data_IF_323226234814
#
_entry.id   IF_323226234814
#
_cell.length_a   1.000
_cell.length_b   1.000
_cell.length_c   1.000
_cell.angle_alpha   90.00
_cell.angle_beta   90.00
_cell.angle_gamma   90.00
#
_symmetry.space_group_name_H-M   'P 1'
#
loop_
_entity.id
_entity.type
_entity.pdbx_description
1 polymer ?
#
# COMPACT_ATOMS: atom_id res chain seq x y z
N UNK A 1 15.39 -25.13 -14.00
CA UNK A 1 16.05 -23.94 -13.90
C UNK A 1 14.63 -23.00 -15.02
N UNK A 2 14.30 -22.30 -14.95
CA UNK A 2 13.30 -21.17 -15.76
C UNK A 2 13.85 -21.19 -16.76
N UNK A 3 13.30 -21.14 -18.22
CA UNK A 3 13.48 -20.42 -19.19
C UNK A 3 14.69 -19.24 -19.64
N UNK A 4 14.20 -18.39 -18.56
CA UNK A 4 15.13 -17.61 -18.78
C UNK A 4 16.44 -17.19 -17.92
N UNK A 5 16.74 -17.77 -17.37
CA UNK A 5 17.75 -18.30 -16.86
C UNK A 5 18.75 -18.82 -17.43
N UNK A 6 18.44 -19.55 -18.41
CA UNK A 6 19.16 -20.38 -19.42
C UNK A 6 19.73 -19.32 -20.10
N UNK A 7 19.44 -18.30 -20.91
CA UNK A 7 19.63 -17.47 -21.23
C UNK A 7 20.72 -16.16 -21.16
N UNK A 8 21.02 -16.45 -19.29
CA UNK A 8 21.98 -15.68 -19.28
C UNK A 8 23.02 -16.22 -18.15
N UNK A 9 22.80 -17.18 -17.67
CA UNK A 9 23.73 -17.95 -17.38
C UNK A 9 24.92 -18.73 -18.77
N UNK A 10 26.34 -18.89 -18.53
CA UNK A 10 27.15 -19.40 -18.93
C UNK A 10 26.79 -20.99 -18.95
N UNK A 11 27.12 -21.47 -20.02
CA UNK A 11 26.77 -23.00 -19.62
C UNK A 11 26.84 -24.10 -19.27
N UNK A 12 28.06 -23.89 -18.29
CA UNK A 12 28.49 -24.55 -17.45
C UNK A 12 28.15 -24.26 -15.97
N UNK A 13 27.21 -23.93 -15.93
CA UNK A 13 26.24 -23.68 -14.85
C UNK A 13 24.80 -23.64 -14.99
N UNK A 14 24.42 -24.12 -16.10
CA UNK A 14 22.95 -24.59 -16.51
C UNK A 14 22.22 -25.37 -15.63
N UNK A 15 23.32 -26.48 -14.92
CA UNK A 15 22.75 -27.46 -14.16
C UNK A 15 22.49 -27.52 -12.62
N UNK A 16 22.98 -26.10 -12.27
CA UNK A 16 22.34 -25.49 -10.77
C UNK A 16 20.85 -24.82 -10.68
N UNK A 17 20.97 -25.27 -9.36
CA UNK A 17 19.15 -24.48 -8.98
C UNK A 17 19.29 -23.22 -8.78
N UNK A 18 18.74 -22.13 -8.22
CA UNK A 18 18.32 -20.63 -8.57
C UNK A 18 19.36 -20.22 -6.95
N UNK A 19 19.54 -21.33 -5.97
CA UNK A 19 19.71 -20.59 -4.80
C UNK A 19 21.37 -21.22 -4.62
N UNK A 20 21.59 -22.07 -5.59
CA UNK A 20 23.21 -22.51 -5.96
C UNK A 20 23.92 -21.37 -7.18
N UNK A 21 23.25 -20.54 -7.84
CA UNK A 21 23.68 -19.63 -8.87
C UNK A 21 23.67 -18.04 -7.87
N UNK A 22 23.13 -18.07 -7.03
CA UNK A 22 23.17 -16.84 -6.10
C UNK A 22 24.45 -16.53 -5.69
N UNK A 23 25.00 -17.62 -5.47
CA UNK A 23 26.41 -17.92 -4.65
C UNK A 23 27.61 -17.80 -5.85
N UNK A 24 27.53 -18.07 -7.23
CA UNK A 24 28.09 -17.81 -8.43
C UNK A 24 29.16 -16.30 -8.48
N UNK A 25 30.30 -16.35 -8.90
CA UNK A 25 30.52 -14.82 -8.70
C UNK A 25 30.21 -14.53 -10.36
N UNK A 26 30.31 -13.07 -10.48
CA UNK A 26 29.22 -12.32 -11.24
C UNK A 26 29.61 -12.77 -12.65
N UNK A 27 30.87 -13.09 -13.38
CA UNK A 27 30.67 -13.21 -14.27
C UNK A 27 30.80 -14.90 -15.07
N UNK A 28 29.68 -15.51 -14.16
CA UNK A 28 28.90 -16.67 -14.58
C UNK A 28 27.74 -16.25 -15.19
N UNK A 29 27.20 -14.86 -15.50
CA UNK A 29 26.48 -14.38 -16.23
C UNK A 29 26.95 -14.06 -17.17
N UNK A 30 26.64 -14.60 -18.68
CA UNK A 30 27.15 -14.19 -19.88
C UNK A 30 26.91 -13.00 -20.38
N UNK A 31 28.38 -12.56 -20.94
CA UNK A 31 28.51 -11.15 -20.94
C UNK A 31 29.57 -10.30 -19.48
N UNK A 32 29.22 -10.89 -19.05
CA UNK A 32 30.34 -10.46 -18.05
C UNK A 32 31.71 -11.00 -17.93
N UNK A 33 32.86 -10.20 -17.84
CA UNK A 33 34.27 -11.08 -18.15
C UNK A 33 34.49 -11.20 -16.82
N UNK A 34 35.56 -11.83 -16.53
CA UNK A 34 36.57 -11.83 -14.98
C UNK A 34 36.93 -10.24 -14.89
N UNK A 35 37.83 -9.96 -15.63
CA UNK A 35 38.17 -8.51 -15.29
C UNK A 35 37.10 -7.75 -15.26
N UNK A 36 35.66 -7.57 -15.63
CA UNK A 36 34.62 -6.80 -14.96
C UNK A 36 33.81 -7.47 -14.29
N UNK A 37 33.96 -8.37 -13.22
CA UNK A 37 33.79 -9.00 -12.08
C UNK A 37 34.85 -8.58 -10.98
N UNK A 38 35.99 -8.13 -11.20
CA UNK A 38 36.92 -7.25 -10.30
C UNK A 38 36.71 -6.10 -10.22
N UNK A 39 36.33 -4.77 -11.53
CA UNK A 39 36.19 -3.81 -11.55
C UNK A 39 34.50 -3.61 -10.77
N UNK A 40 33.13 -4.32 -10.63
CA UNK A 40 32.47 -4.27 -9.72
C UNK A 40 32.63 -4.99 -8.19
N UNK A 41 33.51 -5.72 -7.86
CA UNK A 41 33.54 -5.74 -6.73
C UNK A 41 34.87 -4.42 -6.03
N UNK A 42 35.93 -3.97 -7.03
CA UNK A 42 36.75 -2.93 -6.34
C UNK A 42 35.43 -1.53 -6.47
N UNK A 43 34.72 -1.26 -7.41
CA UNK A 43 33.96 0.02 -7.24
C UNK A 43 32.86 -0.18 -6.28
N UNK A 44 31.96 -1.34 -6.10
CA UNK A 44 30.88 -1.59 -5.64
C UNK A 44 30.70 -2.72 -4.43
N UNK A 45 31.77 -3.55 -4.24
CA UNK A 45 32.13 -4.77 -3.22
C UNK A 45 30.95 -5.81 -3.36
N UNK A 46 30.73 -6.02 -5.54
CA UNK A 46 29.71 -7.07 -5.43
C UNK A 46 30.24 -7.88 -6.16
N UNK A 47 30.71 -9.18 -5.31
CA UNK A 47 31.36 -10.42 -5.51
C UNK A 47 30.56 -11.54 -6.23
N UNK A 48 29.44 -11.54 -5.60
CA UNK A 48 28.50 -12.80 -6.31
C UNK A 48 27.31 -12.43 -7.06
N UNK A 49 26.70 -12.79 -7.70
CA UNK A 49 25.67 -12.58 -8.95
C UNK A 49 24.18 -12.09 -7.26
N UNK A 50 24.50 -12.36 -5.84
CA UNK A 50 23.57 -11.93 -5.01
C UNK A 50 23.76 -10.53 -4.74
N UNK A 51 24.71 -10.28 -4.15
CA UNK A 51 25.50 -9.24 -4.10
C UNK A 51 25.16 -8.03 -5.25
N UNK A 52 25.27 -8.31 -6.72
CA UNK A 52 24.54 -7.37 -7.62
C UNK A 52 23.04 -7.53 -7.81
N UNK A 53 22.38 -8.30 -7.02
CA UNK A 53 21.23 -8.51 -7.02
C UNK A 53 20.32 -7.54 -5.89
N UNK A 54 21.50 -7.44 -4.89
CA UNK A 54 21.06 -6.71 -3.65
C UNK A 54 21.78 -5.02 -3.90
N UNK A 55 22.27 -4.83 -4.81
CA UNK A 55 23.07 -3.28 -4.87
C UNK A 55 22.24 -2.62 -4.85
N UNK A 56 22.45 -1.07 -3.66
CA UNK A 56 21.44 -0.29 -4.40
C UNK A 56 21.50 0.57 -5.34
N UNK A 57 22.45 0.48 -6.28
CA UNK A 57 22.35 1.45 -6.99
C UNK A 57 22.02 1.13 -8.53
N UNK A 58 21.84 -0.38 -8.33
CA UNK A 58 21.03 -1.41 -9.44
C UNK A 58 19.60 -1.52 -9.15
N UNK A 59 18.85 -1.65 -7.89
CA UNK A 59 17.82 -0.89 -7.30
C UNK A 59 17.35 0.26 -7.82
N UNK A 60 18.13 1.11 -7.34
CA UNK A 60 17.84 2.41 -7.69
C UNK A 60 17.33 2.94 -9.66
N UNK A 61 17.96 2.18 -10.45
CA UNK A 61 18.11 2.44 -11.73
C UNK A 61 16.53 1.67 -12.30
N UNK A 62 16.56 0.54 -11.36
CA UNK A 62 15.22 0.30 -11.76
C UNK A 62 13.66 0.44 -11.33
N UNK A 63 14.12 1.56 -10.19
CA UNK A 63 13.01 1.59 -10.08
C UNK A 63 13.02 3.36 -10.42
N UNK A 64 13.52 4.10 -11.06
CA UNK A 64 13.91 5.14 -11.89
C UNK A 64 13.02 4.57 -13.31
N UNK A 65 13.61 3.85 -13.74
CA UNK A 65 13.05 2.54 -14.80
C UNK A 65 11.61 2.80 -14.65
N UNK A 66 11.13 1.94 -13.49
CA UNK A 66 9.54 1.65 -12.96
C UNK A 66 9.03 3.04 -12.34
N UNK A 67 9.57 4.36 -12.37
CA UNK A 67 8.91 5.36 -11.75
C UNK A 67 8.96 6.42 -13.45
N UNK A 68 9.62 5.96 -14.23
CA UNK A 68 10.06 6.70 -15.44
C UNK A 68 8.55 5.62 -16.83
N UNK A 69 8.65 4.70 -16.10
CA UNK A 69 7.48 3.51 -16.76
C UNK A 69 5.66 4.01 -16.17
N UNK A 70 5.27 5.27 -16.49
CA UNK A 70 3.90 5.29 -16.01
C UNK A 70 3.16 4.32 -16.43
N UNK A 71 3.05 3.44 -15.43
CA UNK A 71 2.34 1.98 -15.53
C UNK A 71 1.19 2.75 -15.47
N UNK A 72 -0.19 2.18 -15.96
CA UNK A 72 -1.60 2.21 -16.33
C UNK A 72 -2.11 1.34 -15.34
N UNK A 73 -1.29 0.59 -14.29
CA UNK A 73 -1.49 -0.19 -13.23
C UNK A 73 -0.23 -0.46 -12.08
N UNK A 74 -0.69 -0.92 -11.02
CA UNK A 74 0.23 -0.93 -9.83
C UNK A 74 0.37 -2.80 -10.08
N UNK A 75 2.10 -2.63 -10.19
CA UNK A 75 2.78 -3.99 -10.71
C UNK A 75 2.86 -5.20 -9.42
N UNK A 76 2.85 -4.05 -7.77
CA UNK A 76 2.66 -4.71 -7.10
C UNK A 76 4.02 -4.47 -6.08
N UNK A 77 4.14 -4.46 -4.88
CA UNK A 77 5.93 -4.50 -3.96
C UNK A 77 6.84 -4.56 -4.82
N UNK A 78 7.78 -3.43 -4.91
CA UNK A 78 9.25 -3.64 -5.38
C UNK A 78 9.61 -4.67 -4.45
N UNK A 79 10.95 -5.26 -4.73
CA UNK A 79 11.87 -5.96 -4.21
C UNK A 79 11.98 -5.83 -2.79
N UNK A 80 12.14 -6.25 -1.78
CA UNK A 80 11.86 -6.15 -0.16
C UNK A 80 11.01 -5.74 0.52
N UNK A 81 10.04 -5.21 -0.02
CA UNK A 81 8.44 -4.77 0.06
C UNK A 81 7.68 -6.19 0.05
N UNK A 82 7.92 -7.27 -1.09
CA UNK A 82 7.42 -8.40 -0.57
C UNK A 82 7.81 -9.29 0.64
N UNK A 83 9.28 -9.30 0.74
CA UNK A 83 9.59 -9.99 1.99
C UNK A 83 9.16 -9.28 3.14
N UNK A 84 9.37 -8.03 3.28
CA UNK A 84 8.43 -7.54 4.50
C UNK A 84 7.20 -7.76 4.82
N UNK A 85 6.32 -8.00 3.61
CA UNK A 85 4.63 -8.32 3.80
C UNK A 85 4.64 -9.70 4.20
N UNK A 86 5.68 -10.23 3.65
CA UNK A 86 5.69 -11.86 3.72
C UNK A 86 5.95 -12.03 5.40
N UNK A 87 6.54 -11.15 6.37
CA UNK A 87 6.86 -10.98 7.85
C UNK A 87 5.96 -10.58 8.45
N UNK A 88 4.20 -10.38 7.97
CA UNK A 88 3.57 -10.51 8.28
C UNK A 88 2.76 -11.45 9.71
N UNK A 89 2.42 -11.04 10.91
CA UNK A 89 1.82 -11.75 11.93
C UNK A 89 0.43 -12.73 11.56
N UNK A 90 0.65 -13.58 10.33
CA UNK A 90 -0.73 -13.45 9.68
C UNK A 90 -1.21 -14.68 10.64
N UNK A 91 -0.19 -15.54 11.49
CA UNK A 91 -0.78 -16.78 12.38
C UNK A 91 -0.93 -16.41 13.42
N UNK A 92 -0.53 -15.11 14.04
CA UNK A 92 -1.64 -14.91 15.10
C UNK A 92 -2.81 -14.15 14.19
N UNK A 93 -3.02 -13.57 13.36
CA UNK A 93 -4.53 -13.22 13.13
C UNK A 93 -5.42 -14.53 12.39
N UNK A 94 -4.91 -15.37 12.50
CA UNK A 94 -5.52 -16.96 12.11
C UNK A 94 -5.95 -17.79 13.55
N UNK A 95 -5.13 -17.70 14.23
CA UNK A 95 -5.13 -18.60 15.52
C UNK A 95 -5.61 -17.06 16.97
N UNK A 96 -6.32 -16.27 16.39
CA UNK A 96 -6.70 -15.42 17.60
C UNK A 96 -8.11 -15.42 18.54
N UNK A 97 -7.57 -15.62 19.55
CA UNK A 97 -9.17 -16.53 20.40
C UNK A 97 -10.45 -15.44 20.40
N UNK A 98 -10.53 -14.56 19.81
CA UNK A 98 -11.80 -13.67 19.85
C UNK A 98 -12.27 -13.57 19.01
N UNK A 99 -11.60 -14.62 17.38
CA UNK A 99 -12.21 -15.34 16.34
C UNK A 99 -12.36 -13.09 15.68
N UNK A 100 -11.93 -12.59 15.80
CA UNK A 100 -13.17 -10.70 15.45
C UNK A 100 -12.42 -11.02 13.89
N UNK A 101 -11.29 -11.44 12.84
CA UNK A 101 -11.16 -11.17 11.93
C UNK A 101 -11.37 -12.42 10.68
N UNK A 102 -11.37 -11.59 8.99
CA UNK A 102 -12.13 -12.20 8.29
C UNK A 102 -10.86 -12.38 7.73
N UNK A 103 -10.67 -14.42 7.52
CA UNK A 103 -9.56 -14.37 7.48
C UNK A 103 -9.22 -15.35 5.47
N UNK A 104 -10.67 -15.62 5.41
CA UNK A 104 -10.62 -16.29 4.22
C UNK A 104 -10.33 -16.22 2.47
N UNK A 105 -9.87 -14.86 2.79
CA UNK A 105 -9.55 -14.25 1.22
C UNK A 105 -8.38 -13.71 1.89
N UNK A 106 -7.76 -13.64 2.38
CA UNK A 106 -6.52 -13.42 2.84
C UNK A 106 -6.23 -11.57 3.12
N UNK A 107 -4.84 -11.33 3.54
CA UNK A 107 -4.69 -9.81 3.71
C UNK A 107 -4.73 -9.02 2.74
N UNK A 108 -4.72 -7.57 3.07
CA UNK A 108 -4.46 -6.56 2.22
C UNK A 108 -4.00 -5.93 3.01
N UNK A 109 -2.75 -5.42 2.16
CA UNK A 109 -1.21 -4.97 3.01
C UNK A 109 -1.25 -3.42 2.29
N UNK A 110 -1.83 -3.25 1.16
CA UNK A 110 -1.56 -1.44 0.85
C UNK A 110 -2.41 -0.93 -0.56
N UNK A 111 -2.34 0.26 -0.74
CA UNK A 111 -2.77 0.87 -2.18
C UNK A 111 -2.02 2.60 -1.86
N UNK A 112 -1.10 2.39 -3.28
CA UNK A 112 -0.26 3.54 -3.57
C UNK A 112 0.59 3.33 -3.87
N UNK A 113 1.99 3.91 -3.54
CA UNK A 113 3.30 4.09 -3.81
C UNK A 113 4.36 3.81 -3.09
N UNK A 114 4.93 2.05 -3.19
CA UNK A 114 5.83 2.05 -2.44
C UNK A 114 7.31 1.91 -2.81
N UNK A 115 7.54 3.10 -3.97
CA UNK A 115 8.76 3.53 -4.38
C UNK A 115 9.58 4.59 -3.93
N UNK A 116 9.36 4.85 -2.63
CA UNK A 116 9.73 6.44 -2.39
C UNK A 116 9.47 7.28 -2.63
N UNK A 117 7.95 7.54 -3.47
CA UNK A 117 7.74 8.90 -3.58
C UNK A 117 6.01 9.38 -3.67
N UNK A 118 5.55 8.35 -1.75
CA UNK A 118 4.26 9.31 -1.54
C UNK A 118 4.88 10.42 -0.53
N UNK A 119 4.02 11.69 -0.12
CA UNK A 119 4.23 12.26 0.14
C UNK A 119 3.04 12.34 1.61
N UNK A 120 1.83 11.43 1.01
CA UNK A 120 1.09 11.36 2.04
C UNK A 120 0.58 10.15 2.17
N UNK A 121 0.85 9.54 3.97
CA UNK A 121 0.55 8.39 4.63
C UNK A 121 -0.41 8.34 4.85
N UNK A 122 -2.00 7.35 4.38
CA UNK A 122 -3.17 7.27 4.75
C UNK A 122 -3.16 6.14 5.53
N UNK A 123 -3.96 5.94 6.73
CA UNK A 123 -4.41 4.96 7.27
C UNK A 123 -5.81 4.93 7.65
N UNK A 124 -6.15 3.54 7.06
CA UNK A 124 -7.49 2.74 7.17
C UNK A 124 -7.71 1.86 8.77
N UNK A 125 -8.44 1.72 8.74
CA UNK A 125 -9.27 0.66 9.66
C UNK A 125 -8.75 -0.64 9.17
N UNK A 126 -9.38 -1.11 8.28
CA UNK A 126 -9.32 -1.95 7.85
C UNK A 126 -10.11 -2.46 6.01
N UNK A 127 -9.80 -3.42 5.37
CA UNK A 127 -10.29 -3.90 3.58
C UNK A 127 -11.96 -4.24 4.46
N UNK A 128 -12.67 -4.12 3.04
CA UNK A 128 -14.20 -4.99 2.63
C UNK A 128 -13.79 -5.44 1.58
N UNK A 129 -15.16 -6.03 0.70
CA UNK A 129 -15.34 -6.65 -0.14
C UNK A 129 -14.51 -6.53 -1.30
N UNK A 130 -14.68 -4.51 -1.37
CA UNK A 130 -13.87 -4.40 -3.18
C UNK A 130 -12.02 -4.47 -2.92
N UNK A 131 -12.10 -4.81 -1.77
CA UNK A 131 -10.72 -3.98 -1.40
C UNK A 131 -9.75 -5.81 -1.40
N UNK A 132 -10.67 -6.61 -1.02
CA UNK A 132 -10.28 -7.95 -1.04
C UNK A 132 -10.08 -8.55 -2.46
N UNK A 133 -11.22 -7.86 -3.41
CA UNK A 133 -11.34 -8.02 -5.01
C UNK A 133 -9.92 -8.05 -5.76
N UNK A 134 -9.50 -6.40 -5.23
CA UNK A 134 -8.36 -5.98 -5.66
C UNK A 134 -7.39 -5.87 -5.21
N UNK A 135 -7.12 -6.93 -3.71
CA UNK A 135 -6.01 -7.01 -3.10
C UNK A 135 -4.83 -5.49 -2.76
N UNK A 136 -6.18 -4.16 -2.77
CA UNK A 136 -5.50 -3.04 -2.23
C UNK A 136 -6.49 -2.25 -1.67
N UNK A 137 -6.11 -1.60 -0.74
CA UNK A 137 -6.87 -1.10 0.64
C UNK A 137 -7.65 0.35 -0.18
N UNK A 138 -9.13 0.51 0.74
CA UNK A 138 -9.42 1.95 0.02
C UNK A 138 -10.05 2.03 -1.49
N UNK A 139 -10.66 0.83 -2.17
CA UNK A 139 -10.99 0.68 -3.44
C UNK A 139 -12.56 1.04 -3.76
N UNK A 140 -13.39 0.46 -2.23
CA UNK A 140 -14.79 0.91 -2.31
C UNK A 140 -15.02 2.71 -2.24
N UNK A 141 -16.56 2.15 -2.01
CA UNK A 141 -16.95 3.57 -1.70
C UNK A 141 -16.55 4.55 -1.05
N UNK A 142 -15.75 4.88 -0.05
CA UNK A 142 -14.86 5.42 0.89
C UNK A 142 -13.64 5.47 0.37
N UNK A 143 -13.03 4.59 -0.58
CA UNK A 143 -12.25 4.89 -0.86
C UNK A 143 -11.61 5.83 -2.17
N UNK A 144 -12.85 5.78 -3.07
CA UNK A 144 -13.38 6.94 -4.05
C UNK A 144 -13.66 8.30 -3.40
N UNK A 145 -14.30 8.25 -2.09
CA UNK A 145 -14.21 9.16 -1.52
C UNK A 145 -12.83 10.53 -1.47
N UNK A 146 -12.15 9.57 -0.50
CA UNK A 146 -10.65 9.49 0.22
C UNK A 146 -9.74 9.79 -1.35
N UNK A 147 -9.86 9.22 -2.82
CA UNK A 147 -9.36 9.89 -3.40
C UNK A 147 -9.78 10.94 -3.99
N UNK A 148 -11.07 11.55 -4.21
CA UNK A 148 -11.01 13.00 -4.46
C UNK A 148 -10.58 14.20 -3.28
N UNK A 149 -10.27 13.51 -2.07
CA UNK A 149 -10.20 14.29 -1.07
C UNK A 149 -8.61 14.68 -0.65
N UNK A 150 -7.85 13.68 -1.70
CA UNK A 150 -6.23 13.92 -2.17
C UNK A 150 -6.19 14.39 -3.52
N UNK A 151 -7.37 14.51 -3.72
CA UNK A 151 -7.52 15.31 -5.44
C UNK A 151 -7.57 16.81 -5.19
N UNK A 152 -8.55 17.45 -4.10
CA UNK A 152 -8.79 18.81 -3.51
C UNK A 152 -7.80 19.43 -3.15
N UNK A 153 -6.48 19.14 -2.34
CA UNK A 153 -5.48 18.78 -1.56
C UNK A 153 -3.88 18.86 -2.68
N UNK A 154 -4.20 19.19 -4.21
CA UNK A 154 -3.51 18.46 -5.19
C UNK A 154 -2.62 17.45 -5.74
N UNK A 155 -2.89 16.13 -4.97
CA UNK A 155 -2.37 14.95 -4.68
C UNK A 155 -3.08 13.90 -5.50
N UNK A 156 -2.53 13.26 -6.68
CA UNK A 156 -2.71 12.66 -7.46
C UNK A 156 -2.49 11.14 -7.16
N UNK A 157 -1.13 11.14 -7.38
CA UNK A 157 -0.74 9.84 -6.74
C UNK A 157 0.86 9.79 -5.67
N UNK A 158 1.38 10.78 -5.37
CA UNK A 158 2.27 10.66 -4.11
C UNK A 158 1.50 10.51 -2.92
N UNK A 159 0.43 9.25 -2.81
CA UNK A 159 0.22 8.69 -1.41
C UNK A 159 0.54 7.29 -1.00
N UNK A 160 0.56 6.84 -0.11
CA UNK A 160 0.60 5.45 0.53
C UNK A 160 -0.23 5.29 1.43
N UNK A 161 -1.64 4.13 1.09
CA UNK A 161 -2.48 3.72 1.81
C UNK A 161 -2.25 2.79 2.73
N UNK A 162 -2.10 2.74 4.23
CA UNK A 162 -2.44 1.61 4.85
C UNK A 162 -3.58 1.03 5.36
N UNK A 163 -3.52 0.03 6.59
CA UNK A 163 -4.89 0.21 7.37
C UNK A 163 -4.11 -0.75 8.87
N UNK A 164 -4.88 -0.03 9.83
CA UNK A 164 -5.03 -0.52 11.14
C UNK A 164 -4.68 -2.18 10.88
N UNK A 165 -5.99 -3.03 10.33
CA UNK A 165 -5.52 -4.67 10.22
C UNK A 165 -5.05 -4.65 8.95
N UNK A 166 -4.83 -5.87 8.44
CA UNK A 166 -4.07 -6.59 7.28
C UNK A 166 -6.04 -7.20 6.92
N UNK A 167 -6.38 -8.22 7.83
CA UNK A 167 -7.99 -8.13 7.89
C UNK A 167 -8.71 -7.42 7.99
N UNK A 168 -10.25 -7.40 7.34
CA UNK A 168 -11.65 -7.30 7.53
C UNK A 168 -11.95 -7.64 8.97
N UNK A 169 -12.92 -7.08 10.14
CA UNK A 169 -13.22 -7.32 11.17
C UNK A 169 -14.28 -7.35 11.56
N UNK A 170 -15.12 -8.52 12.22
CA UNK A 170 -16.33 -8.82 12.51
C UNK A 170 -16.60 -7.60 13.63
N UNK A 171 -17.50 -7.16 13.16
CA UNK A 171 -18.60 -5.82 13.69
C UNK A 171 -17.89 -4.90 13.84
N UNK A 172 -17.88 -3.76 14.98
CA UNK A 172 -17.05 -2.08 14.52
C UNK A 172 -16.12 -2.40 15.77
N UNK A 173 -14.79 -1.04 16.01
CA UNK A 173 -13.72 -1.22 16.40
C UNK A 173 -14.43 -0.47 18.25
N UNK A 174 -14.78 -1.63 18.36
CA UNK A 174 -15.05 -1.52 19.90
C UNK A 174 -14.13 -1.80 20.74
N UNK A 175 -14.08 -1.44 22.15
CA UNK A 175 -13.05 -1.42 23.06
C UNK A 175 -12.15 -3.36 23.15
N UNK A 176 -12.89 -4.06 22.59
CA UNK A 176 -12.39 -5.28 22.33
C UNK A 176 -11.21 -5.05 20.98
N UNK A 177 -11.32 -4.59 20.71
CA UNK A 177 -10.57 -4.37 19.11
C UNK A 177 -9.46 -3.24 19.37
N UNK A 178 -10.16 -2.33 20.35
CA UNK A 178 -8.96 -1.58 20.61
C UNK A 178 -7.55 -2.46 21.10
N UNK A 179 -8.02 -2.97 22.33
CA UNK A 179 -6.87 -3.42 22.68
C UNK A 179 -6.11 -4.43 21.88
N UNK A 180 -6.99 -5.06 21.00
CA UNK A 180 -6.32 -6.32 19.78
C UNK A 180 -5.40 -5.24 18.84
N UNK A 181 -5.57 -4.23 19.00
CA UNK A 181 -4.87 -3.24 18.06
C UNK A 181 -3.87 -3.34 18.86
N UNK A 182 -3.35 -3.09 19.97
CA UNK A 182 -2.16 -2.88 20.83
C UNK A 182 -1.76 -3.86 21.51
N UNK A 183 -1.93 -5.07 20.56
CA UNK A 183 -0.83 -7.00 20.60
C UNK A 183 -0.09 -6.39 19.84
N UNK A 184 1.57 -6.79 20.72
CA UNK A 184 2.35 -6.85 20.55
C UNK A 184 3.00 -7.00 18.85
N UNK A 185 2.39 -8.52 18.49
CA UNK A 185 1.98 -8.87 17.11
C UNK A 185 1.83 -7.98 16.35
N UNK A 186 0.78 -7.27 16.49
CA UNK A 186 -0.01 -6.40 15.51
C UNK A 186 0.60 -5.07 15.53
N UNK A 187 0.39 -4.77 16.95
CA UNK A 187 1.35 -3.20 16.92
C UNK A 187 2.93 -3.01 16.46
N UNK A 188 3.55 -3.86 16.47
CA UNK A 188 5.44 -3.98 16.50
C UNK A 188 5.45 -4.07 15.12
N UNK A 189 4.45 -5.05 14.44
CA UNK A 189 4.50 -5.07 12.75
C UNK A 189 4.23 -3.97 12.14
N UNK A 190 3.21 -3.23 12.68
CA UNK A 190 2.35 -2.12 11.60
C UNK A 190 3.30 -0.64 12.39
N UNK A 191 3.90 -0.74 13.32
CA UNK A 191 4.83 0.35 13.77
C UNK A 191 5.92 0.49 12.84
N UNK A 192 6.41 -0.93 12.67
CA UNK A 192 7.52 -1.22 11.62
C UNK A 192 7.41 -0.91 10.36
N UNK A 193 6.10 -1.38 10.01
CA UNK A 193 5.43 -0.60 8.46
C UNK A 193 5.38 0.87 8.67
N UNK A 194 5.19 1.70 9.30
CA UNK A 194 4.95 2.77 9.52
C UNK A 194 6.62 3.55 9.30
N UNK A 195 7.29 2.94 10.09
CA UNK A 195 8.85 3.46 10.44
C UNK A 195 9.64 3.26 9.00
N UNK A 196 8.98 1.63 7.90
CA UNK A 196 9.96 1.85 6.69
C UNK A 196 9.19 2.88 5.99
N UNK A 197 7.69 2.99 6.05
CA UNK A 197 7.48 4.13 4.83
C UNK A 197 7.48 5.63 5.17
N UNK A 198 7.87 6.18 6.76
CA UNK A 198 8.62 7.24 6.73
C UNK A 198 10.15 7.14 6.07
N UNK A 199 10.71 6.44 6.26
CA UNK A 199 12.19 6.49 6.39
C UNK A 199 12.32 6.43 4.66
N UNK A 200 11.51 5.85 3.75
CA UNK A 200 11.87 5.39 2.02
C UNK A 200 11.01 6.64 1.71
N UNK A 201 10.18 7.20 2.26
CA UNK A 201 9.17 8.34 1.65
C UNK A 201 9.61 9.49 2.24
N UNK A 202 9.73 10.86 1.39
CA UNK A 202 9.58 11.87 2.25
C UNK A 202 7.97 12.98 2.31
N UNK A 203 7.73 11.63 3.48
CA UNK A 203 6.38 12.03 4.14
C UNK A 203 6.02 13.46 4.79
N UNK A 204 5.20 13.91 4.56
CA UNK A 204 4.85 15.58 4.67
C UNK A 204 3.54 15.77 5.79
N UNK A 205 2.52 14.71 5.40
CA UNK A 205 1.40 14.61 6.36
C UNK A 205 0.79 13.04 6.32
N UNK A 206 0.51 12.70 7.75
CA UNK A 206 -0.26 11.74 7.76
C UNK A 206 -1.99 12.06 7.99
N UNK A 207 -2.67 11.12 7.52
CA UNK A 207 -4.25 11.01 7.47
C UNK A 207 -4.86 9.62 8.08
N UNK A 208 -5.87 10.10 9.28
CA UNK A 208 -6.72 8.91 10.14
C UNK A 208 -7.84 9.31 9.46
N UNK A 209 -8.76 8.31 8.76
CA UNK A 209 -10.26 7.70 8.82
C UNK A 209 -10.93 7.21 10.07
N UNK A 210 -11.37 7.62 11.05
CA UNK A 210 -12.11 7.06 11.94
C UNK A 210 -11.14 6.75 13.24
N UNK A 211 -11.78 6.13 14.69
CA UNK A 211 -10.90 6.04 15.89
C UNK A 211 -10.02 4.93 15.75
N UNK A 212 -10.76 3.89 14.73
CA UNK A 212 -9.22 2.86 14.64
C UNK A 212 -7.92 3.13 14.39
N UNK A 213 -7.61 4.01 12.89
CA UNK A 213 -6.41 4.61 13.02
C UNK A 213 -6.25 6.00 13.50
N UNK A 214 -6.62 6.54 14.20
CA UNK A 214 -6.29 7.51 14.95
C UNK A 214 -5.44 6.73 16.26
N UNK A 215 -6.42 6.05 16.94
CA UNK A 215 -5.32 4.97 18.32
C UNK A 215 -3.98 4.41 17.51
N UNK A 216 -4.37 3.80 16.37
CA UNK A 216 -2.87 2.82 16.06
C UNK A 216 -2.05 4.38 15.71
N UNK A 217 -2.17 5.54 14.95
CA UNK A 217 -1.34 6.96 15.09
C UNK A 217 -0.57 6.98 16.47
N UNK A 218 -1.87 7.32 17.82
CA UNK A 218 -1.63 7.75 19.16
C UNK A 218 -0.56 6.62 19.51
N UNK A 219 -0.63 5.35 18.96
CA UNK A 219 0.32 4.26 19.48
C UNK A 219 1.44 3.97 18.81
N UNK A 220 1.92 4.88 17.53
CA UNK A 220 3.27 5.05 16.85
C UNK A 220 4.38 5.96 17.48
N UNK A 221 4.71 5.81 18.39
CA UNK A 221 5.97 7.20 18.75
C UNK A 221 6.30 8.10 17.65
N UNK A 222 6.98 7.28 16.52
CA UNK A 222 7.75 8.31 14.94
C UNK A 222 6.14 8.99 15.05
N UNK A 223 5.35 9.42 15.04
CA UNK A 223 4.04 9.95 14.66
C UNK A 223 4.58 11.31 15.14
N UNK A 224 5.14 11.64 15.97
CA UNK A 224 5.08 13.29 16.70
C UNK A 224 5.74 13.89 15.85
N UNK A 225 6.79 13.64 14.85
CA UNK A 225 7.53 14.24 13.62
C UNK A 225 6.76 14.58 12.82
N UNK A 226 5.31 13.85 12.86
CA UNK A 226 4.56 14.64 10.94
C UNK A 226 3.53 15.07 11.71
N UNK A 227 2.72 16.61 11.04
CA UNK A 227 1.40 16.43 11.27
C UNK A 227 0.45 15.20 10.99
N UNK A 228 -0.35 15.63 11.74
CA UNK A 228 -1.48 14.28 11.98
C UNK A 228 -2.51 14.63 11.87
N UNK A 229 -4.10 14.25 11.26
CA UNK A 229 -4.88 15.14 10.93
C UNK A 229 -5.81 13.66 10.89
N UNK A 230 -6.72 13.99 11.74
CA UNK A 230 -7.94 13.23 12.24
C UNK A 230 -9.24 13.26 11.81
N UNK A 231 -9.83 12.74 10.57
CA UNK A 231 -10.63 12.88 9.66
C UNK A 231 -11.90 11.70 10.39
N UNK A 232 -12.96 12.26 10.31
CA UNK A 232 -14.44 11.42 10.84
C UNK A 232 -13.66 10.48 9.70
N UNK A 233 -14.90 9.19 9.47
CA UNK A 233 -14.42 8.06 8.65
C UNK A 233 -15.46 8.50 7.59
N UNK A 234 -15.26 8.10 6.46
CA UNK A 234 -15.49 8.67 4.98
C UNK A 234 -17.16 7.84 4.98
N UNK A 235 -17.58 6.75 5.69
CA UNK A 235 -18.65 6.22 5.68
C UNK A 235 -19.65 6.53 7.00
N UNK A 236 -18.95 7.92 7.33
CA UNK A 236 -20.16 8.73 8.67
C UNK A 236 -21.04 9.18 7.80
N UNK A 237 -22.17 9.57 8.67
CA UNK A 237 -23.38 10.72 8.36
C UNK A 237 -22.44 12.27 8.10
N UNK A 238 -23.13 12.24 6.88
CA UNK A 238 -22.95 13.63 6.44
C UNK A 238 -22.54 15.07 6.96
N UNK A 239 -23.50 15.36 8.08
CA UNK A 239 -23.32 16.25 8.71
C UNK A 239 -22.30 16.11 10.54
N UNK A 240 -21.87 14.90 10.10
CA UNK A 240 -20.60 15.02 10.54
C UNK A 240 -19.35 14.68 9.96
N UNK A 241 -19.10 14.17 8.85
CA UNK A 241 -18.38 13.92 8.09
C UNK A 241 -18.03 15.35 7.33
N UNK A 242 -18.82 15.93 7.22
CA UNK A 242 -18.35 17.04 6.15
C UNK A 242 -17.58 18.48 7.14
N UNK A 243 -17.90 18.41 8.37
CA UNK A 243 -17.41 19.58 9.16
C UNK A 243 -16.09 19.61 9.51
N UNK A 244 -16.20 17.83 9.43
CA UNK A 244 -14.85 17.23 10.14
C UNK A 244 -13.97 17.94 9.11
N UNK A 245 -13.84 17.40 7.31
CA UNK A 245 -13.19 17.29 6.59
C UNK A 245 -13.10 18.50 5.83
N UNK A 246 -14.03 19.69 5.85
CA UNK A 246 -13.86 20.79 5.23
C UNK A 246 -12.85 21.83 6.26
N UNK A 247 -12.48 21.51 7.54
CA UNK A 247 -11.67 22.05 8.85
C UNK A 247 -10.59 21.72 8.24
N UNK A 248 -9.99 20.40 7.45
CA UNK A 248 -8.64 20.40 7.97
C UNK A 248 -8.79 20.36 5.94
N UNK A 249 -9.02 20.74 4.97
CA UNK A 249 -8.75 21.05 3.51
C UNK A 249 -7.57 22.22 3.58
N UNK A 250 -7.64 23.16 4.42
CA UNK A 250 -6.76 23.95 4.46
C UNK A 250 -5.40 23.86 4.75
N UNK A 251 -5.52 23.36 6.26
CA UNK A 251 -4.27 22.85 7.00
C UNK A 251 -3.67 21.92 6.25
N UNK A 252 -4.40 20.84 5.92
CA UNK A 252 -3.74 19.66 4.82
C UNK A 252 -3.01 20.44 3.53
N UNK A 253 -3.64 21.07 2.99
CA UNK A 253 -3.14 21.84 1.68
C UNK A 253 -1.77 22.32 1.72
N UNK A 254 -1.59 22.97 2.91
CA UNK A 254 -0.57 23.84 3.61
C UNK A 254 0.56 23.15 4.03
N UNK A 255 0.54 22.10 4.41
CA UNK A 255 1.05 20.48 5.06
C UNK A 255 1.83 20.24 3.90
N UNK A 256 1.10 19.68 2.79
CA UNK A 256 1.66 19.00 1.71
C UNK A 256 1.74 19.38 0.16
N UNK A 257 3.39 19.19 0.24
CA UNK A 257 3.19 19.90 -1.76
C UNK A 257 2.57 19.06 -2.65
N UNK A 258 1.40 19.96 -3.16
CA UNK A 258 0.33 19.50 -4.53
C UNK A 258 1.35 18.72 -5.63
N UNK A 259 0.80 17.30 -6.04
CA UNK A 259 1.47 16.61 -7.34
C UNK A 259 1.15 17.76 -8.78
N UNK A 260 -0.32 18.17 -7.90
CA UNK A 260 -0.84 19.21 -9.37
C UNK A 260 -1.46 20.35 -8.90
N UNK A 261 -0.61 21.20 -9.02
CA UNK A 261 -1.53 22.61 -8.45
C UNK A 261 -2.30 23.26 -8.72
N UNK A 262 -2.63 22.83 -10.31
CA UNK A 262 -4.11 23.36 -10.62
C UNK A 262 -5.11 22.44 -10.31
N UNK A 263 -4.81 20.87 -9.61
CA UNK A 263 -5.74 20.06 -9.39
C UNK A 263 -6.59 20.80 -8.06
N UNK A 264 -5.75 21.43 -6.95
CA UNK A 264 -6.35 21.93 -5.74
C UNK A 264 -8.01 22.57 -5.70
N UNK A 265 -8.31 22.51 -4.87
CA UNK A 265 -9.73 22.60 -4.86
C UNK A 265 -10.38 22.39 -3.81
N UNK A 266 -10.32 23.72 -2.77
CA UNK A 266 -10.54 23.89 -1.62
C UNK A 266 -12.29 23.79 -0.82
N UNK A 267 -13.05 23.87 -2.33
CA UNK A 267 -14.65 24.44 -1.98
C UNK A 267 -14.90 23.05 -1.19
N UNK A 268 -15.65 23.61 -0.25
CA UNK A 268 -15.87 22.80 0.96
C UNK A 268 -17.01 21.27 0.38
N UNK A 269 -17.16 20.32 1.09
CA UNK A 269 -18.05 19.14 1.20
C UNK A 269 -19.61 19.99 1.28
N UNK A 270 -20.23 19.50 0.64
CA UNK A 270 -21.79 19.87 1.10
C UNK A 270 -23.11 19.06 0.70
N UNK A 271 -24.35 19.15 0.54
CA UNK A 271 -25.58 18.24 0.56
C UNK A 271 -25.12 16.68 0.40
N UNK A 272 -25.08 15.59 0.14
CA UNK A 272 -24.90 14.30 -0.25
C UNK A 272 -23.68 13.76 -0.95
N UNK A 273 -23.13 12.25 -0.63
CA UNK A 273 -21.59 11.88 -0.81
C UNK A 273 -21.94 11.33 -2.19
N UNK A 274 -23.38 11.43 -3.05
CA UNK A 274 -23.93 11.44 -4.18
C UNK A 274 -23.30 11.66 -5.43
N UNK A 275 -22.90 13.43 -4.80
CA UNK A 275 -22.32 14.52 -5.73
C UNK A 275 -21.14 13.50 -6.64
N UNK A 276 -21.10 13.97 -7.89
CA UNK A 276 -19.89 13.49 -8.90
C UNK A 276 -18.10 14.58 -7.76
N UNK A 277 -19.20 15.69 -7.37
CA UNK A 277 -17.66 16.76 -6.97
C UNK A 277 -17.03 15.55 -5.80
N UNK A 278 -17.73 14.86 -5.11
CA UNK A 278 -17.34 13.95 -3.68
C UNK A 278 -16.79 12.86 -3.94
N UNK A 279 -16.89 12.37 -5.25
CA UNK A 279 -15.88 11.12 -5.50
C UNK A 279 -14.89 11.36 -6.46
N UNK A 280 -14.05 10.34 -6.47
CA UNK A 280 -13.04 10.19 -7.88
C UNK A 280 -12.99 8.74 -7.60
N UNK A 281 -13.18 8.10 -9.16
CA UNK A 281 -12.16 6.71 -9.53
C UNK A 281 -11.20 6.39 -9.06
N UNK A 282 -10.84 4.90 -8.40
CA UNK A 282 -9.74 4.82 -7.88
C UNK A 282 -8.95 4.94 -8.87
N UNK A 283 -7.94 5.76 -9.49
CA UNK A 283 -6.64 5.75 -10.25
C UNK A 283 -6.55 4.43 -10.65
N UNK A 284 -5.83 4.14 -12.18
CA UNK A 284 -6.06 2.87 -12.74
C UNK A 284 -4.27 2.59 -11.83
N UNK A 285 -2.90 3.25 -12.23
CA UNK A 285 -2.10 3.03 -11.56
C UNK A 285 -2.20 2.98 -10.22
N UNK A 286 -2.89 2.56 -9.42
CA UNK A 286 -3.50 2.00 -7.88
C UNK A 286 -3.97 0.61 -7.76
N UNK A 287 -4.05 0.21 -8.92
CA UNK A 287 -5.00 -1.26 -8.92
C UNK A 287 -3.70 -2.15 -9.99
N UNK A 288 -4.26 -4.01 -9.80
CA UNK A 288 -3.42 -4.18 -10.31
C UNK A 288 -3.71 -4.88 -11.79
N UNK A 289 -2.66 -5.43 -12.57
CA UNK A 289 -3.17 -5.23 -13.83
C UNK A 289 -4.26 -6.58 -13.96
N UNK A 290 -5.31 -6.26 -15.07
CA UNK A 290 -6.27 -7.28 -15.46
C UNK A 290 -7.46 -6.54 -14.33
N UNK A 291 -7.21 -6.28 -13.49
CA UNK A 291 -8.68 -5.92 -12.87
C UNK A 291 -9.29 -4.88 -13.83
N UNK A 292 -11.01 -5.57 -13.59
CA UNK A 292 -11.96 -4.81 -14.94
C UNK A 292 -12.23 -3.20 -14.85
N UNK A 293 -11.96 -2.57 -15.91
CA UNK A 293 -12.39 -0.57 -15.54
C UNK A 293 -13.20 0.02 -14.48
N UNK A 294 -14.17 -1.45 -14.49
CA UNK A 294 -15.08 -0.69 -13.45
C UNK A 294 -15.23 -1.07 -12.22
N UNK A 295 -14.09 -1.25 -11.72
CA UNK A 295 -14.05 -2.04 -10.67
C UNK A 295 -13.15 -0.83 -9.74
N UNK A 296 -13.98 0.25 -8.98
CA UNK A 296 -13.29 1.01 -8.44
C UNK A 296 -14.03 2.39 -8.74
N UNK A 297 -14.74 2.12 -9.24
CA UNK A 297 -15.66 3.31 -10.16
C UNK A 297 -17.34 3.30 -9.45
N UNK A 298 -17.62 4.01 -9.35
CA UNK A 298 -18.95 4.96 -9.27
C UNK A 298 -19.59 3.86 -8.06
N UNK A 299 -18.77 3.78 -6.60
CA UNK A 299 -19.17 2.90 -5.40
C UNK A 299 -18.85 1.58 -5.68
N UNK A 300 -19.22 0.92 -4.29
CA UNK A 300 -19.02 0.03 -3.97
C UNK A 300 -19.81 -1.34 -5.14
N UNK A 301 -19.57 -2.60 -5.55
CA UNK A 301 -20.10 -3.27 -6.83
C UNK A 301 -19.93 -4.60 -6.09
N UNK A 302 -19.27 -4.73 -4.73
CA UNK A 302 -18.78 -6.10 -3.82
C UNK A 302 -20.14 -6.27 -2.86
N UNK A 303 -20.61 -7.30 -2.20
CA UNK A 303 -20.94 -7.64 -0.99
C UNK A 303 -21.00 -9.19 -0.64
N UNK A 304 -20.60 -8.76 0.68
CA UNK A 304 -20.84 -10.51 1.22
C UNK A 304 -22.13 -11.25 1.07
N UNK A 305 -22.11 -12.42 0.76
CA UNK A 305 -23.54 -12.93 0.38
C UNK A 305 -24.06 -13.56 1.99
N UNK A 306 -25.35 -12.89 2.00
CA UNK A 306 -26.42 -13.15 2.67
C UNK A 306 -26.74 -14.90 3.72
N UNK A 307 -25.94 -15.66 2.40
CA UNK A 307 -25.82 -17.05 2.96
C UNK A 307 -24.81 -17.39 3.65
N UNK A 308 -23.67 -16.86 3.22
CA UNK A 308 -22.29 -17.29 3.89
C UNK A 308 -21.51 -16.05 3.55
N UNK A 309 -21.43 -14.97 4.89
CA UNK A 309 -20.87 -14.10 5.13
C UNK A 309 -19.73 -14.09 4.98
N UNK A 310 -19.27 -15.19 4.97
CA UNK A 310 -17.61 -15.32 5.84
C UNK A 310 -16.97 -15.36 4.21
N UNK A 311 -17.30 -16.80 3.87
CA UNK A 311 -16.48 -17.52 2.54
C UNK A 311 -16.92 -17.18 1.01
N UNK A 312 -18.17 -16.28 0.99
CA UNK A 312 -18.81 -15.62 -0.21
C UNK A 312 -18.77 -14.25 -0.58
N UNK A 313 -18.21 -13.40 -1.35
CA UNK A 313 -18.30 -12.05 -1.55
C UNK A 313 -19.23 -12.53 -3.23
N UNK A 314 -19.95 -11.72 -3.36
CA UNK A 314 -20.97 -11.70 -4.57
C UNK A 314 -20.60 -10.40 -5.27
N UNK A 315 -19.76 -10.48 -6.55
CA UNK A 315 -19.34 -9.66 -7.08
C UNK A 315 -19.83 -9.05 -8.50
N UNK A 316 -20.44 -7.91 -8.83
CA UNK A 316 -21.58 -7.44 -9.75
C UNK A 316 -20.93 -6.74 -10.93
N UNK A 317 -20.66 -7.18 -11.99
CA UNK A 317 -20.49 -6.35 -13.23
C UNK A 317 -21.46 -5.17 -13.73
N UNK A 318 -20.93 -4.03 -14.46
CA UNK A 318 -21.74 -3.28 -14.81
C UNK A 318 -22.17 -3.43 -16.33
#
# INVERSE_FOLDING_TARGET
MPLSLKNLLQVQYLHLDADEVLGLPIHALKGVSPADAIHLDDAFGIKNIEDLAKNQFFHRAYDILKIADDKSYDAGPPLGWDTFFASAPLSFYENHPADRFRLDFGPVYYRGRLNGTARVLVVGQDPSTDEILAHRAFVGSSGQRLQRYLNKIGINRSYLILNTFLYSIYGQFDNTMEQISLEPSILDYRNRLFDTVVRENPIEAVITFGRAPAHAIDHWNNAQNLPVFNLVHPAADVGTAFPSWNAQLQPLSNAVQADEPNLVDLTPYEGSWRRASHRADIPRFDLPFGIPSWHGTNGTRSKRDPADRQKQIVWKAI
#
